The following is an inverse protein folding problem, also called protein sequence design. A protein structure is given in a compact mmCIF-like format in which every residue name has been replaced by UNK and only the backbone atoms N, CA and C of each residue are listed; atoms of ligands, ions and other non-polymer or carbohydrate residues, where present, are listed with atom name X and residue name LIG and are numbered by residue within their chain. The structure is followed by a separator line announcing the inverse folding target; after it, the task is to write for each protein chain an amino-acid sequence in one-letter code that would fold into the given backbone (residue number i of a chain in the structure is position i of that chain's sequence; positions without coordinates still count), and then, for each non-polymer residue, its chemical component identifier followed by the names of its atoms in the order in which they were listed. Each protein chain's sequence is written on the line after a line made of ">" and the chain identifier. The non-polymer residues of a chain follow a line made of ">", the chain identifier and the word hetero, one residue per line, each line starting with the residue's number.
data_IF_886433781909
#
_entry.id   IF_886433781909
#
_cell.length_a   1.000
_cell.length_b   1.000
_cell.length_c   1.000
_cell.angle_alpha   90.00
_cell.angle_beta   90.00
_cell.angle_gamma   90.00
#
_symmetry.space_group_name_H-M   'P 1'
#
loop_
_entity.id
_entity.type
_entity.pdbx_description
1 polymer ?
#
# COMPACT_ATOMS: atom_id res chain seq x y z
N UNK A 1 2.83 -117.43 -21.40
CA UNK A 1 3.35 -116.80 -20.31
C UNK A 1 4.02 -116.11 -20.52
N UNK A 2 3.98 -114.71 -20.63
CA UNK A 2 5.06 -113.70 -21.57
C UNK A 2 4.63 -112.06 -21.79
N UNK A 3 4.56 -111.65 -20.50
CA UNK A 3 3.59 -110.59 -20.62
C UNK A 3 3.80 -109.25 -19.34
N UNK A 4 3.72 -110.22 -18.18
CA UNK A 4 3.77 -109.94 -16.71
C UNK A 4 5.07 -109.32 -16.35
N UNK A 5 6.26 -109.83 -16.91
CA UNK A 5 7.56 -109.70 -16.05
C UNK A 5 7.63 -107.97 -16.73
N UNK A 6 7.25 -107.49 -17.86
CA UNK A 6 7.40 -106.25 -18.64
C UNK A 6 7.33 -104.85 -18.04
N UNK A 7 6.11 -105.35 -17.50
CA UNK A 7 5.01 -104.68 -16.75
C UNK A 7 5.18 -104.12 -15.57
N UNK A 8 6.03 -105.41 -14.76
CA UNK A 8 6.74 -104.73 -13.36
C UNK A 8 7.84 -104.26 -13.42
N UNK A 9 8.80 -104.48 -14.67
CA UNK A 9 9.93 -103.92 -14.98
C UNK A 9 9.73 -102.80 -15.26
N UNK A 10 9.05 -102.20 -15.72
CA UNK A 10 8.07 -101.01 -16.36
C UNK A 10 7.90 -99.57 -15.46
N UNK A 11 6.93 -100.96 -14.32
CA UNK A 11 6.33 -100.00 -12.74
C UNK A 11 7.92 -99.70 -11.99
N UNK A 12 8.66 -100.50 -11.77
CA UNK A 12 10.03 -100.53 -10.68
C UNK A 12 10.87 -99.49 -11.07
N UNK A 13 11.31 -99.30 -12.84
CA UNK A 13 11.56 -98.12 -13.04
C UNK A 13 11.08 -97.11 -13.50
N UNK A 14 9.99 -96.72 -13.41
CA UNK A 14 8.86 -95.80 -13.24
C UNK A 14 8.74 -94.86 -11.77
N UNK A 15 8.58 -95.74 -11.00
CA UNK A 15 8.77 -95.65 -9.40
C UNK A 15 10.60 -95.01 -9.65
N UNK A 16 11.30 -95.65 -9.69
CA UNK A 16 13.16 -95.41 -9.45
C UNK A 16 13.12 -94.14 -10.24
N UNK A 17 12.52 -94.02 -11.30
CA UNK A 17 12.00 -92.55 -11.68
C UNK A 17 12.09 -91.72 -11.52
N UNK A 18 10.67 -91.60 -10.47
CA UNK A 18 9.66 -90.83 -10.08
C UNK A 18 10.35 -90.47 -8.64
N UNK A 19 11.21 -91.78 -7.89
CA UNK A 19 11.63 -91.34 -6.15
C UNK A 19 13.30 -90.44 -7.03
N UNK A 20 14.15 -90.82 -7.99
CA UNK A 20 15.06 -89.88 -8.40
C UNK A 20 14.84 -88.62 -8.98
N UNK A 21 13.63 -88.28 -9.54
CA UNK A 21 13.11 -87.48 -9.93
C UNK A 21 12.99 -86.73 -8.31
N UNK A 22 12.44 -87.19 -7.44
CA UNK A 22 12.14 -86.23 -6.40
C UNK A 22 13.02 -85.74 -5.23
N UNK A 23 14.10 -86.80 -5.37
CA UNK A 23 15.46 -87.01 -4.51
C UNK A 23 16.04 -85.82 -5.46
N UNK A 24 16.35 -85.24 -6.81
CA UNK A 24 16.52 -84.69 -7.34
C UNK A 24 15.64 -83.22 -7.56
N UNK A 25 14.79 -83.27 -7.01
CA UNK A 25 13.90 -81.34 -6.76
C UNK A 25 13.90 -81.57 -4.53
N UNK A 26 14.52 -82.42 -3.92
CA UNK A 26 14.63 -82.09 -2.83
C UNK A 26 15.10 -81.22 -2.26
N UNK A 27 16.39 -80.74 -3.00
CA UNK A 27 16.81 -79.14 -2.73
C UNK A 27 16.32 -77.75 -3.06
N UNK A 28 15.38 -77.99 -3.94
CA UNK A 28 14.46 -77.13 -4.19
C UNK A 28 13.05 -76.99 -3.10
N UNK A 29 12.52 -78.22 -3.23
CA UNK A 29 11.37 -77.99 -1.73
C UNK A 29 11.90 -77.57 -0.91
N UNK A 30 12.86 -77.76 -0.14
CA UNK A 30 13.78 -77.10 0.83
C UNK A 30 14.03 -75.52 0.83
N UNK A 31 14.54 -75.05 -0.51
CA UNK A 31 14.69 -73.88 -0.94
C UNK A 31 12.92 -73.17 -0.54
N UNK A 32 11.98 -73.53 -1.23
CA UNK A 32 10.75 -72.80 -1.23
C UNK A 32 9.86 -72.60 0.49
N UNK A 33 10.62 -73.84 1.54
CA UNK A 33 10.47 -73.73 2.49
C UNK A 33 10.69 -72.88 3.39
N UNK A 34 12.19 -72.75 3.32
CA UNK A 34 13.12 -71.70 3.58
C UNK A 34 12.64 -69.83 3.49
N UNK A 35 12.43 -70.09 1.71
CA UNK A 35 11.88 -69.22 1.45
C UNK A 35 10.24 -68.59 1.96
N UNK A 36 9.86 -69.71 2.17
CA UNK A 36 8.22 -68.72 2.96
C UNK A 36 8.47 -69.12 4.52
N UNK A 37 9.29 -69.38 4.65
CA UNK A 37 9.39 -68.73 6.55
C UNK A 37 10.58 -67.40 6.32
N UNK A 38 11.44 -67.17 5.41
CA UNK A 38 11.97 -65.89 4.88
C UNK A 38 10.56 -64.97 4.82
N UNK A 39 9.85 -65.14 4.18
CA UNK A 39 8.70 -64.07 3.52
C UNK A 39 7.62 -64.10 4.96
N UNK A 40 7.33 -65.14 5.72
CA UNK A 40 6.49 -64.98 6.71
C UNK A 40 7.35 -63.97 8.03
N UNK A 41 8.60 -64.62 8.36
CA UNK A 41 9.56 -63.44 9.39
C UNK A 41 9.17 -62.01 8.94
N UNK A 42 9.13 -61.94 7.20
CA UNK A 42 9.13 -60.36 7.11
C UNK A 42 8.21 -60.26 7.30
N UNK A 43 7.17 -60.57 7.05
CA UNK A 43 5.39 -60.17 7.15
C UNK A 43 5.75 -60.28 8.69
N UNK A 44 5.53 -60.70 9.81
CA UNK A 44 5.95 -60.90 10.87
C UNK A 44 6.91 -59.24 11.31
N UNK A 45 7.54 -59.13 10.85
CA UNK A 45 8.71 -57.98 10.85
C UNK A 45 8.21 -56.43 10.42
N UNK A 46 6.90 -56.44 9.57
CA UNK A 46 6.25 -55.47 8.71
C UNK A 46 5.39 -55.03 9.38
N UNK A 47 4.53 -56.06 10.57
CA UNK A 47 3.24 -56.09 11.37
C UNK A 47 3.43 -54.91 12.30
N UNK A 48 4.84 -54.93 13.01
CA UNK A 48 5.18 -53.71 14.05
C UNK A 48 5.38 -52.29 12.85
N UNK A 49 5.85 -52.28 11.61
CA UNK A 49 5.57 -50.90 10.96
C UNK A 49 4.20 -50.38 11.02
N UNK A 50 3.42 -52.02 10.45
CA UNK A 50 1.99 -51.24 10.17
C UNK A 50 1.22 -51.04 11.58
N UNK A 51 1.45 -51.60 12.38
CA UNK A 51 0.95 -50.82 13.69
C UNK A 51 0.98 -49.83 14.18
N UNK A 52 2.35 -49.26 14.15
CA UNK A 52 3.02 -47.92 14.38
C UNK A 52 2.61 -47.33 13.02
N UNK A 53 2.44 -47.41 12.07
CA UNK A 53 1.37 -46.61 11.15
C UNK A 53 0.12 -46.18 11.41
N UNK A 54 -0.53 -47.58 12.04
CA UNK A 54 -1.52 -47.02 12.28
C UNK A 54 -2.05 -46.05 13.62
N UNK A 55 -1.36 -46.20 14.48
CA UNK A 55 -1.04 -45.48 15.89
C UNK A 55 -0.73 -44.42 15.48
N UNK A 56 0.11 -43.42 14.63
CA UNK A 56 0.61 -42.27 14.04
C UNK A 56 -0.63 -41.64 12.76
N UNK A 57 -1.44 -43.02 12.44
CA UNK A 57 -2.28 -42.08 12.11
C UNK A 57 -4.07 -41.88 12.64
N UNK A 58 -3.81 -42.56 13.81
CA UNK A 58 -4.72 -41.95 15.02
C UNK A 58 -4.54 -40.98 15.73
N UNK A 59 -3.54 -41.14 15.90
CA UNK A 59 -3.00 -39.75 17.12
C UNK A 59 -3.26 -38.58 15.95
N UNK A 60 -2.73 -38.31 14.58
CA UNK A 60 -2.89 -37.31 13.83
C UNK A 60 -4.28 -36.78 13.29
N UNK A 61 -5.34 -38.25 13.23
CA UNK A 61 -6.48 -37.95 13.39
C UNK A 61 -7.44 -37.40 14.34
N UNK A 62 -6.64 -37.82 16.11
CA UNK A 62 -7.43 -37.77 17.04
C UNK A 62 -7.02 -36.00 17.36
N UNK A 63 -5.88 -36.00 16.92
CA UNK A 63 -4.77 -34.04 17.09
C UNK A 63 -6.00 -33.49 15.84
N UNK A 64 -6.11 -33.77 14.75
CA UNK A 64 -6.84 -32.90 13.93
C UNK A 64 -8.22 -32.59 14.52
N UNK A 65 -9.28 -34.07 15.37
CA UNK A 65 -10.37 -33.83 15.88
C UNK A 65 -10.52 -32.61 16.85
N UNK A 66 -9.49 -33.19 17.62
CA UNK A 66 -9.58 -31.99 18.62
C UNK A 66 -9.31 -30.67 18.33
N UNK A 67 -8.31 -30.55 17.24
CA UNK A 67 -8.19 -28.74 16.87
C UNK A 67 -9.04 -28.64 15.89
N UNK A 68 -9.98 -29.08 15.40
CA UNK A 68 -10.82 -29.02 14.86
C UNK A 68 -11.50 -27.37 15.13
N UNK A 69 -12.11 -27.31 16.65
CA UNK A 69 -12.82 -26.47 16.84
C UNK A 69 -12.34 -24.95 17.36
N UNK A 70 -10.89 -25.54 17.57
CA UNK A 70 -9.68 -24.43 17.61
C UNK A 70 -9.35 -23.16 16.27
N UNK A 71 -9.55 -24.33 15.43
CA UNK A 71 -9.05 -23.81 13.70
C UNK A 71 -10.34 -23.29 13.34
N UNK A 72 -12.11 -24.01 13.71
CA UNK A 72 -13.05 -23.06 13.25
C UNK A 72 -12.86 -21.86 14.04
N UNK A 73 -12.88 -21.47 15.80
CA UNK A 73 -12.77 -20.09 16.30
C UNK A 73 -11.85 -19.52 15.72
N UNK A 74 -10.29 -19.74 15.19
CA UNK A 74 -9.76 -18.99 14.54
C UNK A 74 -9.94 -18.44 13.07
N UNK A 75 -10.25 -19.19 12.18
CA UNK A 75 -11.42 -18.81 11.41
C UNK A 75 -12.03 -17.85 11.17
N UNK A 76 -12.94 -18.10 11.83
CA UNK A 76 -14.14 -17.14 12.49
C UNK A 76 -13.68 -15.70 12.98
N UNK A 77 -12.54 -16.06 14.11
CA UNK A 77 -12.24 -14.39 14.26
C UNK A 77 -11.71 -13.91 13.32
N UNK A 78 -10.53 -14.22 12.61
CA UNK A 78 -10.27 -13.61 11.23
C UNK A 78 -11.52 -13.40 10.43
N UNK A 79 -12.51 -13.92 10.04
CA UNK A 79 -13.62 -13.02 9.38
C UNK A 79 -14.20 -12.35 10.43
N UNK A 80 -14.27 -12.20 10.88
CA UNK A 80 -14.77 -11.12 12.43
C UNK A 80 -13.72 -9.89 12.28
N UNK A 81 -12.76 -9.88 12.29
CA UNK A 81 -11.79 -9.35 12.53
C UNK A 81 -11.49 -8.03 10.73
N UNK A 82 -11.42 -9.22 9.88
CA UNK A 82 -11.73 -8.52 8.51
C UNK A 82 -13.15 -7.99 8.39
N UNK A 83 -14.15 -8.23 8.69
CA UNK A 83 -15.55 -7.23 8.87
C UNK A 83 -15.56 -6.10 8.92
N UNK A 84 -14.88 -6.18 10.42
CA UNK A 84 -14.54 -5.05 11.20
C UNK A 84 -13.56 -3.81 10.52
N UNK A 85 -12.71 -4.35 10.04
CA UNK A 85 -11.68 -3.72 9.15
C UNK A 85 -12.36 -2.81 7.84
N UNK A 86 -13.17 -3.59 7.32
CA UNK A 86 -14.23 -3.44 6.41
C UNK A 86 -15.41 -2.18 6.56
N UNK A 87 -15.90 -2.32 7.97
CA UNK A 87 -16.94 -1.53 8.45
C UNK A 87 -15.78 -0.29 9.02
N UNK A 88 -14.79 -0.18 9.23
CA UNK A 88 -14.10 1.12 9.83
C UNK A 88 -13.64 1.40 8.32
N UNK A 89 -13.40 1.12 7.55
CA UNK A 89 -12.60 1.33 6.07
C UNK A 89 -13.93 1.98 5.42
N UNK A 90 -15.44 1.38 5.74
CA UNK A 90 -16.50 2.41 4.88
C UNK A 90 -17.42 3.39 5.90
N UNK A 91 -16.90 3.50 6.93
CA UNK A 91 -17.11 4.18 7.74
C UNK A 91 -16.62 5.51 7.81
N UNK A 92 -15.14 5.26 6.80
CA UNK A 92 -14.23 6.68 7.27
C UNK A 92 -13.58 7.09 5.63
N UNK A 93 -13.97 6.35 4.83
CA UNK A 93 -13.82 6.32 3.12
C UNK A 93 -13.11 7.75 2.82
N UNK A 94 -14.88 8.47 3.09
CA UNK A 94 -15.06 10.01 2.76
C UNK A 94 -14.46 10.75 3.92
N UNK A 95 -13.93 10.33 4.76
CA UNK A 95 -12.87 11.18 5.69
C UNK A 95 -11.66 11.34 5.06
N UNK A 96 -11.25 10.15 5.06
CA UNK A 96 -9.60 9.63 3.76
C UNK A 96 -9.92 10.53 2.50
N UNK A 97 -10.63 10.22 2.00
CA UNK A 97 -10.84 10.88 0.23
C UNK A 97 -11.03 12.43 0.75
N UNK A 98 -11.35 12.94 1.81
CA UNK A 98 -11.33 14.35 2.24
C UNK A 98 -10.12 15.06 2.28
N UNK A 99 -9.58 14.50 3.16
CA UNK A 99 -7.88 14.60 3.02
C UNK A 99 -6.44 14.34 2.27
N UNK A 100 -7.44 13.44 1.79
CA UNK A 100 -6.08 13.29 0.57
C UNK A 100 -6.58 14.34 -0.70
N UNK A 101 -7.62 15.05 -1.07
CA UNK A 101 -8.41 15.85 -1.90
C UNK A 101 -7.89 17.70 -1.62
N UNK A 102 -7.98 17.56 0.21
CA UNK A 102 -7.27 18.89 0.74
C UNK A 102 -5.53 18.60 0.22
N UNK A 103 -5.00 17.85 1.05
CA UNK A 103 -3.64 17.69 0.72
C UNK A 103 -2.69 17.45 -0.31
N UNK A 104 -3.42 17.28 -1.64
CA UNK A 104 -3.84 18.03 -2.76
C UNK A 104 -3.63 18.56 -3.43
N UNK A 105 -4.68 19.67 -3.21
CA UNK A 105 -5.25 20.78 -3.54
C UNK A 105 -3.98 21.97 -2.45
N UNK A 106 -3.55 21.64 -1.35
CA UNK A 106 -2.74 22.83 -0.45
C UNK A 106 -1.25 22.46 -1.41
N UNK A 107 -0.85 20.97 -1.67
CA UNK A 107 0.31 20.65 -2.77
C UNK A 107 0.22 21.43 -3.70
N UNK A 108 -0.99 20.99 -4.34
CA UNK A 108 -0.87 22.37 -5.79
C UNK A 108 -0.90 23.75 -5.80
N UNK A 109 -1.16 24.34 -4.53
CA UNK A 109 -1.23 25.82 -4.72
C UNK A 109 0.42 25.99 -4.07
N UNK A 110 0.79 25.27 -3.35
CA UNK A 110 2.95 25.40 -3.62
C UNK A 110 3.42 25.21 -4.55
N UNK A 111 2.51 24.18 -5.31
CA UNK A 111 3.23 23.89 -6.90
C UNK A 111 3.39 25.25 -7.66
N UNK A 112 2.07 25.65 -7.66
CA UNK A 112 1.24 26.86 -9.07
C UNK A 112 2.53 27.83 -7.99
N UNK A 113 2.52 28.28 -7.19
CA UNK A 113 2.99 29.46 -6.02
C UNK A 113 4.63 29.25 -6.13
N UNK A 114 5.02 28.48 -6.69
CA UNK A 114 6.67 27.86 -6.50
C UNK A 114 7.43 29.37 -6.79
N UNK A 115 7.25 30.00 -7.86
CA UNK A 115 7.21 31.12 -8.53
C UNK A 115 7.62 32.04 -7.61
N UNK A 116 6.19 32.62 -7.57
CA UNK A 116 6.08 33.43 -5.95
C UNK A 116 6.90 33.30 -4.90
N UNK A 117 6.55 32.20 -4.27
CA UNK A 117 7.86 31.88 -3.30
C UNK A 117 9.26 31.71 -3.57
N UNK A 118 9.53 31.49 -5.10
CA UNK A 118 10.94 31.88 -5.07
C UNK A 118 11.58 33.21 -4.82
N UNK A 119 10.58 33.97 -6.01
CA UNK A 119 10.51 35.60 -5.74
C UNK A 119 10.84 36.35 -4.35
N UNK A 120 9.76 36.09 -3.65
CA UNK A 120 10.00 36.04 -2.08
C UNK A 120 11.01 35.85 -1.59
N UNK A 121 11.74 34.62 -1.49
CA UNK A 121 12.80 34.03 -1.08
C UNK A 121 14.11 34.95 -1.89
N UNK A 122 13.74 35.44 -3.20
CA UNK A 122 15.00 36.09 -3.56
C UNK A 122 15.32 37.43 -3.08
N UNK A 123 14.13 38.30 -3.16
CA UNK A 123 13.80 39.78 -2.91
C UNK A 123 13.93 40.16 -1.80
N UNK A 124 13.29 38.79 -0.43
CA UNK A 124 12.77 39.43 1.03
C UNK A 124 14.64 39.72 1.41
N UNK A 125 15.57 39.31 1.78
CA UNK A 125 16.72 39.45 1.92
C UNK A 125 17.34 41.08 1.67
N UNK A 126 16.74 41.33 0.32
CA UNK A 126 16.96 42.67 -0.20
C UNK A 126 16.01 44.00 0.82
N UNK A 127 15.25 43.26 0.93
CA UNK A 127 13.79 44.37 1.71
C UNK A 127 14.11 44.75 2.35
N UNK A 128 14.21 43.38 3.63
CA UNK A 128 15.11 43.58 4.67
C UNK A 128 16.38 43.88 5.58
N UNK A 129 17.32 43.89 4.11
CA UNK A 129 18.05 44.92 4.35
C UNK A 129 18.10 46.50 4.14
N UNK A 130 17.35 46.50 3.03
CA UNK A 130 16.92 47.83 3.05
C UNK A 130 16.23 48.93 4.35
N UNK A 131 15.14 47.92 4.78
CA UNK A 131 14.52 48.15 5.89
C UNK A 131 15.46 48.31 7.63
N UNK A 132 16.49 47.17 7.39
CA UNK A 132 17.45 47.69 8.47
C UNK A 132 18.21 48.91 8.09
N UNK A 133 18.66 49.18 7.04
CA UNK A 133 19.48 50.43 6.19
C UNK A 133 18.79 51.60 6.71
N UNK A 134 17.74 51.63 6.46
CA UNK A 134 16.60 52.90 6.63
C UNK A 134 16.39 53.13 7.79
N UNK A 135 16.51 52.47 8.83
CA UNK A 135 16.07 52.67 10.21
C UNK A 135 16.67 53.34 10.58
N UNK A 136 16.49 54.52 11.87
CA UNK A 136 17.26 55.65 12.41
C UNK A 136 16.80 55.28 13.97
N UNK A 137 17.44 54.62 14.47
CA UNK A 137 17.21 54.41 16.24
C UNK A 137 17.52 55.31 16.82
N UNK A 138 18.09 56.94 16.37
CA UNK A 138 17.58 57.91 17.43
C UNK A 138 16.88 58.55 17.24
N UNK A 139 15.86 58.39 16.15
CA UNK A 139 14.84 59.05 16.45
C UNK A 139 13.98 57.97 15.84
N UNK A 140 13.62 56.78 15.88
CA UNK A 140 12.61 55.54 16.09
C UNK A 140 11.99 55.87 14.24
N UNK A 141 12.63 56.52 13.44
CA UNK A 141 12.13 57.26 12.02
C UNK A 141 12.54 56.15 11.14
N UNK A 142 11.77 55.64 10.17
CA UNK A 142 12.75 55.04 8.39
C UNK A 142 12.94 55.88 7.64
N UNK A 143 14.45 56.58 8.09
CA UNK A 143 14.99 57.54 6.41
C UNK A 143 14.58 57.21 5.40
N UNK A 144 13.48 57.73 4.70
CA UNK A 144 13.97 57.82 2.93
C UNK A 144 14.25 58.47 2.49
N UNK A 145 15.18 58.85 1.33
CA UNK A 145 15.16 59.94 0.74
C UNK A 145 14.69 60.01 -0.73
N UNK A 146 12.97 60.79 -0.66
CA UNK A 146 12.61 60.90 -1.86
C UNK A 146 13.00 61.82 -3.07
N UNK A 147 13.41 61.51 -3.89
CA UNK A 147 13.79 62.16 -5.36
C UNK A 147 12.41 62.41 -5.67
N UNK A 148 11.77 63.07 -5.32
CA UNK A 148 11.43 64.43 -6.14
C UNK A 148 11.04 65.00 -6.85
N UNK A 149 11.85 64.10 -8.01
CA UNK A 149 12.54 65.05 -9.34
C UNK A 149 11.02 65.71 -10.10
N UNK A 150 9.28 65.95 -9.77
CA UNK A 150 8.32 66.21 -9.84
C UNK A 150 8.43 67.84 -9.31
N UNK A 151 8.69 68.00 -8.41
CA UNK A 151 8.62 68.92 -7.34
C UNK A 151 9.76 70.42 -8.01
N UNK A 152 10.85 70.14 -8.97
CA UNK A 152 11.36 70.51 -10.21
C UNK A 152 10.58 71.13 -11.07
N UNK A 153 9.17 70.80 -11.55
CA UNK A 153 8.80 71.16 -12.20
C UNK A 153 7.67 72.26 -11.56
N UNK A 154 7.69 73.10 -12.29
CA UNK A 154 6.54 74.63 -12.14
C UNK A 154 4.99 73.61 -11.63
N UNK A 155 4.66 74.06 -10.31
CA UNK A 155 3.21 73.53 -9.96
C UNK A 155 2.15 73.40 -10.62
N UNK A 156 1.62 74.06 -11.50
CA UNK A 156 0.88 73.30 -13.04
C UNK A 156 1.38 72.34 -13.63
N UNK A 157 2.76 72.19 -13.72
CA UNK A 157 3.17 70.67 -14.64
C UNK A 157 3.12 69.60 -13.87
N UNK A 158 3.35 69.62 -12.64
CA UNK A 158 3.32 68.65 -11.34
C UNK A 158 1.64 68.33 -11.21
N UNK A 159 0.98 69.32 -10.95
CA UNK A 159 -0.38 68.80 -10.96
C UNK A 159 -1.33 67.96 -12.19
N UNK A 160 -0.80 68.70 -13.36
CA UNK A 160 -0.96 68.24 -14.63
C UNK A 160 -0.47 66.54 -14.50
N UNK A 161 0.40 66.25 -14.46
CA UNK A 161 1.39 65.08 -14.27
C UNK A 161 0.21 64.32 -13.20
N UNK A 162 0.25 64.70 -11.78
CA UNK A 162 -0.23 63.37 -10.72
C UNK A 162 -1.63 63.65 -11.29
N UNK A 163 -2.71 64.43 -11.89
CA UNK A 163 -3.95 64.14 -12.23
C UNK A 163 -3.89 63.37 -13.70
N UNK A 164 -2.74 63.01 -14.86
CA UNK A 164 -3.02 62.34 -15.49
C UNK A 164 -2.44 61.04 -15.17
N UNK A 165 -1.57 60.60 -14.21
CA UNK A 165 -1.71 59.32 -13.61
C UNK A 165 -2.18 58.59 -12.81
N UNK A 166 -3.27 59.68 -12.40
CA UNK A 166 -4.61 58.88 -11.34
C UNK A 166 -6.24 59.25 -12.49
N UNK A 167 -5.99 58.48 -13.70
CA UNK A 167 -7.35 59.71 -14.80
C UNK A 167 -8.85 58.99 -13.75
N UNK A 168 -8.75 57.93 -13.44
CA UNK A 168 -9.69 57.10 -12.57
C UNK A 168 -10.34 57.87 -11.47
N UNK A 169 -9.16 58.53 -10.43
CA UNK A 169 -9.40 59.32 -9.88
C UNK A 169 -9.76 60.60 -10.05
N UNK A 170 -9.77 61.18 -11.31
CA UNK A 170 -10.30 62.37 -11.54
C UNK A 170 -11.37 62.40 -11.94
N UNK A 171 -11.98 61.25 -12.37
CA UNK A 171 -13.44 61.18 -12.80
C UNK A 171 -14.57 60.89 -11.73
N UNK A 172 -14.10 60.05 -11.30
CA UNK A 172 -14.28 60.21 -9.24
C UNK A 172 -14.62 61.25 -8.66
N UNK A 173 -13.48 61.88 -8.57
CA UNK A 173 -13.55 63.78 -8.14
C UNK A 173 -14.42 64.43 -9.32
N UNK A 174 -14.66 64.23 -10.40
CA UNK A 174 -15.27 65.24 -10.67
C UNK A 174 -16.91 65.12 -11.01
N UNK A 175 -16.73 63.74 -11.36
CA UNK A 175 -18.56 63.13 -10.70
C UNK A 175 -18.72 63.58 -9.34
N UNK A 176 -18.44 63.71 -8.12
CA UNK A 176 -18.74 63.92 -6.37
C UNK A 176 -18.59 65.40 -6.99
N UNK A 177 -17.87 66.53 -7.65
CA UNK A 177 -17.88 67.76 -7.45
C UNK A 177 -19.63 68.07 -8.27
N UNK A 178 -19.66 67.23 -9.52
CA UNK A 178 -20.92 67.68 -10.17
C UNK A 178 -22.10 67.45 -8.63
N UNK A 179 -21.73 66.24 -8.62
CA UNK A 179 -23.03 66.12 -7.14
C UNK A 179 -23.05 66.97 -6.19
N UNK A 180 -21.67 67.70 -5.70
CA UNK A 180 -22.18 69.32 -4.90
C UNK A 180 -22.20 70.49 -5.39
N UNK A 181 -22.08 70.54 -7.08
CA UNK A 181 -22.24 71.69 -7.28
C UNK A 181 -23.51 72.08 -7.53
N UNK A 182 -24.50 71.16 -7.94
CA UNK A 182 -25.54 70.47 -7.72
C UNK A 182 -26.49 70.78 -6.37
N UNK A 183 -25.91 71.66 -5.63
CA UNK A 183 -26.17 71.45 -4.15
C UNK A 183 -25.94 72.73 -3.89
N UNK A 184 -24.59 73.42 -4.29
CA UNK A 184 -24.22 74.78 -3.79
C UNK A 184 -24.93 75.65 -4.68
N UNK A 185 -25.15 75.67 -5.99
CA UNK A 185 -25.48 76.62 -6.78
C UNK A 185 -26.99 76.88 -6.44
N UNK A 186 -28.10 76.17 -5.64
CA UNK A 186 -28.79 76.47 -4.85
C UNK A 186 -29.13 77.26 -3.51
N UNK A 187 -27.96 77.27 -2.91
CA UNK A 187 -27.82 77.88 -1.77
C UNK A 187 -26.71 78.62 -1.26
N UNK A 188 -26.13 79.69 -2.33
CA UNK A 188 -24.78 80.30 -2.30
C UNK A 188 -25.19 81.58 -3.23
N UNK A 189 -25.97 82.70 -3.18
CA UNK A 189 -26.00 83.58 -4.06
C UNK A 189 -24.24 84.26 -4.28
N UNK A 190 -23.74 84.21 -6.10
CA UNK A 190 -22.48 84.63 -6.24
C UNK A 190 -22.92 86.24 -6.43
N UNK A 191 -22.17 87.34 -6.12
CA UNK A 191 -22.11 88.61 -6.65
C UNK A 191 -21.73 88.60 -7.76
N UNK A 192 -22.22 89.25 -8.99
CA UNK A 192 -22.23 89.67 -10.54
C UNK A 192 -20.66 90.49 -10.36
#
# INVERSE_FOLDING_TARGET
>A
LDGNGQALHDTITKLGQAAGTLSGNKDDLFKTVENLGSFSQTLVNSDKQVRDFERQLADVSGFLAGERENLSATVKQLSDTLTAVQAFIEKNRDRLKSNVDKLASVTKVLVDQRGALAEILDVAPVGLGNLVNTYNASSGTLDARANLNELTQPPLVMVCNLLKQTPDALDALGDACKGIAGLVDGLVPLPS
#
